data_IF_134944531405
#
_entry.id   IF_134944531405
#
_cell.length_a   1.000
_cell.length_b   1.000
_cell.length_c   1.000
_cell.angle_alpha   90.00
_cell.angle_beta   90.00
_cell.angle_gamma   90.00
#
_symmetry.space_group_name_H-M   'P 1'
#
loop_
_entity.id
_entity.type
_entity.pdbx_description
1 polymer ?
#
# COMPACT_ATOMS: atom_id res chain seq x y z
N UNK A 1 6.81 -12.52 -17.70
CA UNK A 1 6.74 -11.35 -17.25
C UNK A 1 7.00 -11.59 -15.70
N UNK A 2 7.52 -11.17 -14.83
CA UNK A 2 7.25 -11.38 -13.00
C UNK A 2 7.05 -10.39 -12.63
N UNK A 3 5.79 -10.19 -12.11
CA UNK A 3 5.03 -8.71 -11.66
C UNK A 3 4.03 -8.39 -12.00
N UNK A 4 2.81 -8.51 -11.34
CA UNK A 4 1.43 -7.69 -11.87
C UNK A 4 2.17 -6.41 -11.29
N UNK A 5 1.13 -5.45 -11.47
CA UNK A 5 1.18 -3.83 -11.41
C UNK A 5 0.52 -3.89 -10.12
N UNK A 6 1.07 -3.25 -8.83
CA UNK A 6 0.31 -3.05 -7.60
C UNK A 6 0.02 -2.13 -7.41
N UNK A 7 -0.85 -1.49 -6.34
CA UNK A 7 -1.81 -0.34 -6.06
C UNK A 7 -1.09 0.89 -6.04
N UNK A 8 0.22 0.61 -5.14
CA UNK A 8 1.22 1.63 -5.13
C UNK A 8 1.72 2.37 -6.18
N UNK A 9 2.33 1.29 -7.59
CA UNK A 9 2.08 1.63 -8.89
C UNK A 9 1.26 2.79 -9.47
N UNK A 10 0.20 2.18 -9.26
CA UNK A 10 -1.30 2.81 -10.13
C UNK A 10 -1.13 4.25 -9.32
N UNK A 11 -0.71 4.04 -7.89
CA UNK A 11 -1.08 5.55 -7.10
C UNK A 11 0.06 6.60 -7.84
N UNK A 12 1.21 6.08 -8.09
CA UNK A 12 2.30 6.83 -8.54
C UNK A 12 2.63 7.80 -9.35
N UNK A 13 1.62 7.37 -10.22
CA UNK A 13 1.55 8.50 -11.10
C UNK A 13 0.82 9.88 -10.78
N UNK A 14 -0.40 10.01 -10.10
CA UNK A 14 -0.77 10.81 -9.38
C UNK A 14 -0.26 11.68 -8.53
N UNK A 15 1.20 11.22 -8.13
CA UNK A 15 1.95 11.70 -7.16
C UNK A 15 3.62 11.89 -7.73
N UNK A 16 3.59 12.57 -9.09
CA UNK A 16 5.08 12.59 -9.91
C UNK A 16 5.51 14.02 -9.72
N UNK A 17 4.08 15.21 -9.52
CA UNK A 17 4.50 16.60 -8.63
C UNK A 17 5.41 16.69 -7.95
N UNK A 18 5.00 15.59 -6.89
CA UNK A 18 5.82 15.85 -5.29
C UNK A 18 6.71 14.81 -5.07
N UNK A 19 6.63 13.61 -6.07
CA UNK A 19 7.76 12.28 -5.74
C UNK A 19 7.98 11.49 -7.07
N UNK A 20 9.48 11.25 -6.57
CA UNK A 20 9.71 10.23 -7.91
C UNK A 20 9.10 8.90 -7.63
N UNK A 21 8.86 8.23 -8.66
CA UNK A 21 8.25 6.62 -8.69
C UNK A 21 8.75 5.84 -7.97
N UNK A 22 9.57 5.76 -7.38
CA UNK A 22 10.08 4.88 -6.18
C UNK A 22 9.80 5.21 -4.79
N UNK A 23 9.97 6.79 -4.67
CA UNK A 23 9.38 7.18 -3.64
C UNK A 23 8.08 6.97 -3.21
N UNK A 24 6.93 7.48 -4.25
CA UNK A 24 5.73 7.26 -4.08
C UNK A 24 5.31 5.89 -4.00
N UNK A 25 6.11 4.62 -4.40
CA UNK A 25 5.73 3.36 -4.65
C UNK A 25 6.14 2.83 -2.70
N UNK A 26 7.08 2.83 -2.14
CA UNK A 26 7.72 2.97 -0.94
C UNK A 26 6.79 3.41 0.08
N UNK A 27 5.82 4.97 -0.20
CA UNK A 27 4.94 5.16 0.66
C UNK A 27 4.23 4.49 0.89
N UNK A 28 3.24 4.27 -0.41
CA UNK A 28 2.26 3.67 -0.62
C UNK A 28 2.32 2.35 0.02
N UNK A 29 3.35 1.39 -0.31
CA UNK A 29 3.39 -0.19 -0.45
C UNK A 29 2.76 -0.48 1.08
N UNK A 30 3.34 -0.12 2.07
CA UNK A 30 2.69 -0.28 3.38
C UNK A 30 1.46 -0.51 3.55
N UNK A 31 0.27 0.49 2.96
CA UNK A 31 -0.96 0.63 3.04
C UNK A 31 -2.02 -0.44 2.25
N UNK A 32 -1.33 -1.06 1.07
CA UNK A 32 -1.73 -1.91 -0.28
C UNK A 32 -0.96 -3.25 0.23
N UNK A 33 -0.28 -3.40 1.25
CA UNK A 33 0.17 -4.32 1.83
C UNK A 33 -0.76 -5.04 2.77
N UNK A 34 -1.22 -4.06 3.38
CA UNK A 34 -2.57 -4.62 3.97
C UNK A 34 -3.83 -4.69 3.35
N UNK A 35 -3.93 -4.24 2.51
CA UNK A 35 -5.12 -4.66 1.36
C UNK A 35 -5.28 -6.04 0.62
N UNK A 36 -3.82 -6.15 -0.17
CA UNK A 36 -3.70 -7.47 -0.20
C UNK A 36 -3.40 -8.66 0.57
N UNK A 37 -3.27 -8.29 1.81
CA UNK A 37 -2.65 -9.30 2.88
C UNK A 37 -3.18 -10.40 2.61
N UNK A 38 -4.42 -11.06 2.37
CA UNK A 38 -5.12 -11.95 2.48
C UNK A 38 -4.53 -13.37 0.60
N UNK A 39 -4.34 -11.93 0.62
CA UNK A 39 -3.97 -12.91 -1.17
C UNK A 39 -2.46 -12.89 -1.49
N UNK A 40 -1.89 -12.52 -0.50
CA UNK A 40 -0.62 -12.85 -0.63
C UNK A 40 0.36 -13.16 0.84
N UNK A 41 0.21 -14.14 1.36
CA UNK A 41 0.31 -14.65 3.09
C UNK A 41 1.40 -15.04 2.78
N UNK A 42 1.70 -15.93 1.64
CA UNK A 42 3.19 -16.88 1.64
C UNK A 42 4.43 -15.34 1.39
N UNK A 43 4.29 -14.60 0.28
CA UNK A 43 5.28 -13.29 0.30
C UNK A 43 5.33 -12.74 1.61
N UNK A 44 4.40 -12.73 2.40
CA UNK A 44 4.18 -11.85 3.38
C UNK A 44 5.25 -12.19 4.82
N UNK A 45 4.50 -13.66 4.82
CA UNK A 45 5.50 -14.66 5.54
C UNK A 45 6.96 -14.66 5.54
N UNK A 46 7.66 -14.66 4.19
CA UNK A 46 8.84 -14.31 4.27
C UNK A 46 9.60 -13.29 4.34
N UNK A 47 8.70 -12.42 3.89
CA UNK A 47 8.95 -10.94 3.90
C UNK A 47 8.92 -10.53 5.24
N UNK A 48 7.87 -10.70 6.05
CA UNK A 48 8.19 -10.50 7.36
C UNK A 48 8.86 -11.32 8.36
N UNK A 49 9.48 -12.81 8.02
CA UNK A 49 10.84 -13.13 8.65
C UNK A 49 11.99 -12.26 8.40
N UNK A 50 12.30 -12.03 6.77
CA UNK A 50 13.57 -10.91 6.88
C UNK A 50 13.38 -9.37 8.25
N UNK A 51 12.19 -9.09 7.93
CA UNK A 51 12.00 -8.02 8.93
C UNK A 51 11.94 -8.32 10.60
N UNK A 52 11.77 -9.58 11.15
CA UNK A 52 11.65 -9.78 12.40
C UNK A 52 13.26 -10.22 12.87
N UNK A 53 14.21 -11.21 11.64
CA UNK A 53 15.85 -10.92 12.13
C UNK A 53 16.23 -9.78 11.96
N UNK A 54 15.66 -8.84 11.64
CA UNK A 54 16.60 -7.36 11.05
C UNK A 54 16.20 -6.78 12.49
N UNK A 55 14.89 -7.32 13.70
CA UNK A 55 14.81 -6.67 15.05
C UNK A 55 13.49 -5.57 14.23
N UNK A 56 13.23 -5.22 12.87
CA UNK A 56 12.03 -4.47 12.78
C UNK A 56 10.30 -4.66 12.91
N UNK A 57 10.25 -6.15 13.47
CA UNK A 57 8.97 -6.60 13.67
C UNK A 57 9.27 -7.09 14.92
N UNK A 58 7.67 -7.53 15.16
CA UNK A 58 7.70 -8.44 16.69
C UNK A 58 7.78 -9.85 16.15
N UNK A 59 8.36 -10.91 17.22
CA UNK A 59 8.41 -12.15 16.99
C UNK A 59 7.06 -12.62 16.89
N UNK A 60 7.23 -13.96 16.01
CA UNK A 60 6.16 -14.54 16.06
C UNK A 60 5.00 -14.01 14.71
N UNK A 61 5.57 -13.88 13.57
CA UNK A 61 5.07 -13.04 12.77
C UNK A 61 4.66 -14.08 11.65
N UNK A 62 5.25 -15.45 11.38
CA UNK A 62 4.95 -16.64 11.23
C UNK A 62 3.66 -16.96 11.34
N UNK A 63 2.94 -16.76 12.72
CA UNK A 63 2.14 -17.24 13.20
C UNK A 63 1.11 -16.72 12.69
N UNK A 64 1.43 -15.80 11.88
CA UNK A 64 0.03 -14.40 12.10
C UNK A 64 -0.66 -15.21 10.38
N UNK A 65 -1.77 -14.63 10.05
CA UNK A 65 -2.74 -14.55 8.82
C UNK A 65 -3.52 -13.14 8.30
N UNK A 66 -3.43 -13.55 7.59
CA UNK A 66 -4.72 -12.64 6.48
C UNK A 66 -4.49 -10.89 6.69
N UNK A 67 -5.11 -10.41 7.56
CA UNK A 67 -5.44 -9.06 7.55
C UNK A 67 -4.06 -8.64 8.94
N UNK A 68 -4.01 -9.47 9.92
CA UNK A 68 -3.16 -9.41 10.94
C UNK A 68 -1.53 -9.98 10.24
N UNK A 69 -1.60 -10.26 9.80
CA UNK A 69 -0.23 -10.70 8.91
C UNK A 69 0.59 -9.40 7.90
N UNK A 70 -1.07 -8.50 7.41
CA UNK A 70 -0.50 -7.42 6.58
C UNK A 70 0.09 -6.56 7.17
N UNK A 71 -0.70 -5.95 8.51
CA UNK A 71 -0.91 -4.91 9.54
C UNK A 71 0.98 -5.20 10.04
N UNK A 72 0.83 -6.47 10.44
CA UNK A 72 2.78 -6.36 11.15
C UNK A 72 3.88 -6.27 10.23
N UNK A 73 3.46 -6.99 8.98
CA UNK A 73 4.25 -6.60 7.71
C UNK A 73 4.38 -4.98 7.72
N UNK A 74 3.43 -4.52 7.46
CA UNK A 74 3.00 -2.94 7.15
C UNK A 74 3.79 -2.20 8.50
N UNK A 75 3.71 -2.12 9.09
CA UNK A 75 4.52 -1.62 10.76
C UNK A 75 5.75 -2.16 10.55
N UNK A 76 6.11 -2.63 10.57
CA UNK A 76 7.75 -3.41 10.07
C UNK A 76 8.21 -2.54 8.78
N UNK A 77 7.48 -2.34 7.61
CA UNK A 77 8.07 -1.50 6.70
C UNK A 77 8.17 0.27 7.54
N UNK A 78 7.19 0.47 8.02
CA UNK A 78 7.04 1.91 9.11
C UNK A 78 8.35 1.90 9.64
N UNK A 79 8.84 0.95 10.28
CA UNK A 79 10.12 0.89 11.39
C UNK A 79 11.12 0.85 10.39
N UNK A 80 11.53 0.30 9.43
CA UNK A 80 12.13 0.56 8.40
C UNK A 80 12.61 2.27 7.95
N UNK A 81 11.30 2.59 7.41
CA UNK A 81 11.24 3.90 7.11
C UNK A 81 11.72 4.98 7.91
N UNK A 82 11.20 4.81 9.28
CA UNK A 82 11.41 5.60 10.65
C UNK A 82 12.77 5.65 10.39
N UNK A 83 13.19 4.37 10.81
CA UNK A 83 15.02 4.46 10.83
C UNK A 83 15.43 4.99 9.50
N UNK A 84 15.68 4.80 8.63
CA UNK A 84 16.46 5.89 7.43
C UNK A 84 16.05 6.93 7.40
N UNK A 85 14.73 7.79 8.21
CA UNK A 85 14.51 9.05 8.13
C UNK A 85 13.60 9.19 6.92
N UNK A 86 12.39 8.44 6.33
CA UNK A 86 11.54 8.19 5.26
C UNK A 86 10.69 8.39 5.50
N UNK A 87 9.86 9.19 4.94
CA UNK A 87 8.00 9.70 5.26
C UNK A 87 7.67 8.06 5.49
N UNK A 88 6.49 7.82 6.61
CA UNK A 88 5.50 7.14 6.22
C UNK A 88 4.34 7.31 5.91
N UNK A 89 3.96 8.36 5.66
CA UNK A 89 2.59 8.68 5.36
C UNK A 89 2.97 9.86 4.32
N UNK A 90 2.15 10.36 3.64
CA UNK A 90 1.94 11.57 2.38
C UNK A 90 1.76 12.76 3.11
N UNK A 91 1.12 12.91 4.17
CA UNK A 91 0.98 14.15 4.98
C UNK A 91 2.57 15.03 5.13
N UNK A 92 3.11 13.93 5.62
CA UNK A 92 4.76 14.35 5.61
C UNK A 92 5.03 14.74 4.25
N UNK A 93 4.76 15.14 3.41
CA UNK A 93 5.55 15.08 2.30
C UNK A 93 5.07 16.46 1.56
N UNK A 94 6.06 17.21 1.16
CA UNK A 94 5.98 18.86 1.33
C UNK A 94 5.28 19.15 -0.23
N UNK A 95 4.04 20.11 -0.37
CA UNK A 95 3.28 19.80 -1.20
C UNK A 95 2.21 18.65 -1.58
N UNK A 96 2.01 17.80 -0.54
CA UNK A 96 0.96 16.79 -0.66
C UNK A 96 -0.32 17.93 -0.29
N UNK A 97 -1.31 17.80 -0.91
CA UNK A 97 -2.37 18.02 -0.46
C UNK A 97 -3.70 16.86 -1.02
N UNK A 98 -5.21 17.00 -0.77
CA UNK A 98 -6.48 16.03 -1.23
C UNK A 98 -6.66 15.86 -2.37
N UNK A 99 -5.91 16.98 -2.99
CA UNK A 99 -6.22 17.18 -5.33
C UNK A 99 -5.62 15.57 -5.22
N UNK A 100 -4.10 15.16 -5.08
CA UNK A 100 -4.03 14.51 -5.37
C UNK A 100 -4.35 12.99 -4.88
N UNK A 101 -5.15 12.73 -3.93
CA UNK A 101 -6.14 11.72 -3.43
C UNK A 101 -7.00 11.64 -4.75
N UNK A 102 -8.06 12.67 -4.90
CA UNK A 102 -9.13 12.80 -6.16
C UNK A 102 -8.51 12.26 -7.15
N UNK A 103 -7.47 12.71 -7.45
CA UNK A 103 -6.73 12.75 -9.00
C UNK A 103 -6.31 10.97 -9.36
N UNK A 104 -5.80 10.69 -7.86
CA UNK A 104 -5.26 9.17 -7.98
C UNK A 104 -7.25 8.15 -8.22
N UNK A 105 -7.70 8.49 -7.45
CA UNK A 105 -9.28 8.00 -7.77
C UNK A 105 -10.05 8.39 -8.84
N UNK A 106 -10.08 9.52 -9.78
CA UNK A 106 -10.49 9.91 -10.48
C UNK A 106 -9.33 8.84 -11.65
N UNK A 107 -8.42 8.86 -11.80
CA UNK A 107 -7.50 8.22 -12.63
C UNK A 107 -7.78 6.92 -12.97
N UNK A 108 -7.85 6.04 -11.32
CA UNK A 108 -8.12 4.88 -11.51
C UNK A 108 -9.57 4.29 -11.65
N UNK A 109 -10.47 5.30 -12.10
CA UNK A 109 -11.66 4.75 -12.26
C UNK A 109 -11.71 5.55 -14.15
N UNK A 110 -10.75 5.65 -14.72
CA UNK A 110 -11.10 5.77 -15.98
C UNK A 110 -10.69 4.45 -16.79
N UNK A 111 -11.10 3.82 -18.00
CA UNK A 111 -11.28 3.00 -18.59
C UNK A 111 -9.55 2.34 -19.26
N UNK A 112 -9.05 3.56 -19.04
CA UNK A 112 -7.23 3.01 -19.82
C UNK A 112 -6.79 2.24 -18.67
N UNK A 113 -6.37 2.36 -17.44
CA UNK A 113 -5.93 1.40 -16.32
C UNK A 113 -6.71 0.40 -16.00
N UNK A 114 -7.42 -0.25 -16.66
CA UNK A 114 -8.44 -1.43 -16.37
C UNK A 114 -8.03 -2.53 -16.24
N UNK A 115 -6.26 -2.99 -17.06
CA UNK A 115 -6.02 -3.93 -16.93
C UNK A 115 -4.91 -3.98 -15.63
N UNK A 116 -4.69 -2.98 -15.14
CA UNK A 116 -3.40 -2.84 -13.77
C UNK A 116 -4.01 -2.98 -12.92
N UNK A 117 -5.66 -2.21 -13.06
CA UNK A 117 -6.77 -2.92 -11.77
C UNK A 117 -7.04 -4.49 -11.64
N UNK A 118 -6.78 -5.45 -12.79
CA UNK A 118 -7.39 -6.51 -12.78
C UNK A 118 -6.17 -7.38 -12.62
N UNK A 119 -4.86 -7.04 -12.57
CA UNK A 119 -3.65 -7.22 -12.86
C UNK A 119 -2.83 -7.75 -11.73
N UNK A 120 -3.47 -6.51 -10.34
CA UNK A 120 -3.20 -6.89 -8.66
C UNK A 120 -4.11 -8.11 -8.23
N UNK A 121 -2.51 -8.10 -7.02
CA UNK A 121 -3.56 -9.67 -6.64
C UNK A 121 -4.87 -9.68 -6.17
N UNK A 122 -5.33 -8.64 -5.52
CA UNK A 122 -7.17 -8.89 -5.37
C UNK A 122 -7.34 -7.62 -6.49
N UNK A 123 -7.83 -8.41 -7.90
CA UNK A 123 -8.56 -7.18 -8.47
C UNK A 123 -9.50 -6.51 -8.06
N UNK A 124 -9.55 -5.46 -8.92
CA UNK A 124 -10.49 -4.07 -8.75
C UNK A 124 -11.23 -3.82 -9.84
N UNK A 125 -12.19 -3.27 -9.45
CA UNK A 125 -13.15 -2.82 -10.71
C UNK A 125 -13.51 -1.55 -10.64
N UNK A 126 -13.89 -0.48 -11.63
CA UNK A 126 -13.90 0.69 -11.34
C UNK A 126 -14.91 1.02 -10.21
N UNK A 127 -15.91 0.48 -10.31
CA UNK A 127 -17.51 0.77 -9.15
C UNK A 127 -16.60 0.65 -7.79
N UNK A 128 -15.49 -0.25 -7.59
CA UNK A 128 -15.29 -0.77 -6.61
C UNK A 128 -13.85 0.37 -6.16
N UNK A 129 -13.51 1.30 -6.66
CA UNK A 129 -12.14 2.12 -6.49
C UNK A 129 -12.38 3.11 -5.52
N UNK A 130 -13.98 3.38 -5.06
CA UNK A 130 -14.12 4.09 -3.73
C UNK A 130 -14.40 3.44 -2.76
N UNK A 131 -15.10 2.15 -2.62
CA UNK A 131 -15.02 1.49 -1.72
C UNK A 131 -13.83 0.89 -0.38
N UNK A 132 -12.68 0.44 -2.01
CA UNK A 132 -11.41 0.12 -1.06
C UNK A 132 -10.60 0.90 -1.49
N UNK A 133 -9.97 1.57 -2.46
CA UNK A 133 -8.76 2.50 -2.85
C UNK A 133 -8.74 3.61 -2.02
N UNK A 134 -10.10 4.34 -1.84
CA UNK A 134 -10.38 5.60 -1.10
C UNK A 134 -9.79 5.32 0.39
N UNK A 135 -10.23 4.23 1.17
CA UNK A 135 -9.97 3.97 2.35
C UNK A 135 -8.57 3.88 2.15
N UNK A 136 -7.71 3.03 1.47
CA UNK A 136 -6.50 3.28 1.32
C UNK A 136 -5.61 4.60 1.81
N UNK A 137 -5.93 4.95 0.18
CA UNK A 137 -5.46 6.43 0.34
C UNK A 137 -5.43 7.45 1.43
N UNK A 138 -6.66 7.44 1.88
CA UNK A 138 -7.45 8.18 3.23
C UNK A 138 -6.10 8.07 4.24
N UNK A 139 -5.66 6.02 4.22
CA UNK A 139 -4.87 5.98 5.38
C UNK A 139 -3.66 6.43 5.49
N UNK A 140 -2.93 6.18 3.59
CA UNK A 140 -1.53 6.76 3.45
C UNK A 140 -1.55 8.66 3.60
N UNK A 141 -2.53 8.65 4.05
CA UNK A 141 -2.56 10.44 4.18
C UNK A 141 -2.17 10.44 5.59
N UNK A 142 -3.26 9.67 6.55
CA UNK A 142 -2.92 10.25 7.66
C UNK A 142 -2.02 8.80 8.61
N UNK A 143 -1.70 8.42 7.82
CA UNK A 143 -0.47 7.11 8.68
C UNK A 143 -1.52 5.69 9.72
N UNK A 144 -3.02 5.62 9.39
CA UNK A 144 -3.43 4.83 9.73
C UNK A 144 -3.99 3.53 9.61
N UNK A 145 -4.07 2.33 9.96
CA UNK A 145 -4.30 0.92 8.67
C UNK A 145 -5.87 0.68 9.23
N UNK A 146 -6.33 1.06 10.55
CA UNK A 146 -7.48 0.43 10.61
C UNK A 146 -8.94 0.88 9.53
N UNK A 147 -8.78 1.47 8.45
CA UNK A 147 -9.83 2.31 7.95
C UNK A 147 -9.90 1.08 6.36
N UNK A 148 -8.48 0.73 6.35
CA UNK A 148 -8.28 -0.20 5.23
C UNK A 148 -9.35 -2.17 4.99
N UNK A 149 -9.96 -1.56 3.68
CA UNK A 149 -10.94 -2.75 3.78
C UNK A 149 -10.35 -4.13 2.95
N UNK A 150 -10.36 -5.18 3.65
CA UNK A 150 -10.06 -6.24 2.29
C UNK A 150 -11.49 -6.66 1.83
N UNK A 151 -11.01 -7.42 0.43
CA UNK A 151 -11.88 -7.97 -0.30
C UNK A 151 -12.82 -9.22 0.20
N UNK A 152 -13.81 -9.50 0.71
CA UNK A 152 -14.64 -10.84 0.96
C UNK A 152 -14.86 -11.52 0.33
#
# INVERSE_FOLDING_TARGET
MVGGTNGGHLTSFSLVDILSHGRSCAIMNPYYTVFFAPAIEDALRTVGGIYEQAGLSQKGIEHLKGRELGVAVAEAMFNLAKTIGFPTKLSEVSGFSQDHIERALAAAKNPQPKMKLQNMPVPLTAEMIDEYMGPILESARDGGLSRIKNVT
#
